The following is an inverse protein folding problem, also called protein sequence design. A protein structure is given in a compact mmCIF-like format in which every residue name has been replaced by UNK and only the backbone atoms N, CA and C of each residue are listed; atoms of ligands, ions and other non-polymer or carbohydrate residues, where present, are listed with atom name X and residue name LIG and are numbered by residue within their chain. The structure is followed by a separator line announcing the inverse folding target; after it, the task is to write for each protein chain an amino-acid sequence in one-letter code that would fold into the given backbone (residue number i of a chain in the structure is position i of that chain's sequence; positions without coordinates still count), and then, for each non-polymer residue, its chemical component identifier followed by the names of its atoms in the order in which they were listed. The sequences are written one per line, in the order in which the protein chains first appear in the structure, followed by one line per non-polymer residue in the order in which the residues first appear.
data_IF_580794178269
#
_entry.id   IF_580794178269
#
_cell.length_a   1.000
_cell.length_b   1.000
_cell.length_c   1.000
_cell.angle_alpha   90.00
_cell.angle_beta   90.00
_cell.angle_gamma   90.00
#
_symmetry.space_group_name_H-M   'P 1'
#
loop_
_entity.id
_entity.type
_entity.pdbx_description
1 polymer ?
#
# COMPACT_ATOMS: atom_id res chain seq x y z
N UNK A 1 16.81 0.91 8.30
CA UNK A 1 16.64 0.89 9.05
C UNK A 1 14.79 1.56 9.48
N UNK A 2 14.73 1.32 10.33
CA UNK A 2 13.22 1.79 11.35
C UNK A 2 13.54 3.01 12.13
N UNK A 3 12.24 3.98 12.25
CA UNK A 3 12.36 5.02 13.63
C UNK A 3 11.83 4.27 14.29
N UNK A 4 11.97 4.01 15.52
CA UNK A 4 11.28 3.42 16.67
C UNK A 4 10.68 4.54 17.46
N UNK A 5 11.49 5.17 17.38
CA UNK A 5 10.53 6.54 18.23
C UNK A 5 11.53 7.85 17.34
N UNK A 6 10.35 9.33 18.12
CA UNK A 6 10.32 10.41 18.18
C UNK A 6 10.15 11.17 19.27
N UNK A 7 11.23 11.88 19.56
CA UNK A 7 10.74 12.71 21.02
C UNK A 7 11.36 14.00 20.65
N UNK A 8 10.44 15.17 20.96
CA UNK A 8 10.84 16.87 20.69
C UNK A 8 11.70 17.10 21.67
N UNK A 9 12.74 17.80 21.80
CA UNK A 9 13.10 18.48 22.93
C UNK A 9 13.40 20.35 22.66
N UNK A 10 13.75 20.47 23.15
CA UNK A 10 14.05 22.59 23.35
C UNK A 10 15.14 22.73 22.05
N UNK A 11 15.83 22.13 21.42
CA UNK A 11 16.75 22.36 20.49
C UNK A 11 16.66 21.36 19.26
N UNK A 12 15.36 20.56 19.01
CA UNK A 12 15.29 20.00 18.43
C UNK A 12 14.83 18.72 18.05
N UNK A 13 14.77 17.49 17.65
CA UNK A 13 14.15 16.23 18.05
C UNK A 13 15.50 15.28 18.07
N UNK A 14 15.27 14.15 19.23
CA UNK A 14 16.26 13.37 19.33
C UNK A 14 15.03 11.90 18.65
N UNK A 15 15.93 10.95 17.74
CA UNK A 15 14.90 9.88 17.03
C UNK A 15 16.40 8.80 17.31
N UNK A 16 15.26 8.00 17.82
CA UNK A 16 15.89 6.15 18.09
C UNK A 16 15.95 5.39 16.70
N UNK A 17 16.92 5.07 15.96
CA UNK A 17 16.67 4.28 15.01
C UNK A 17 16.60 3.06 15.40
N UNK A 18 16.12 1.79 14.65
CA UNK A 18 16.61 0.43 15.08
C UNK A 18 17.37 -0.09 13.08
N UNK A 19 18.18 -0.44 13.20
CA UNK A 19 19.53 -0.81 12.53
C UNK A 19 18.95 -2.08 11.77
N UNK A 20 19.29 -2.74 10.29
CA UNK A 20 19.02 -3.60 9.84
C UNK A 20 20.07 -4.68 10.72
N UNK A 21 20.90 -4.63 11.24
CA UNK A 21 21.61 -5.48 12.56
C UNK A 21 21.20 -5.96 13.50
N UNK A 22 19.84 -5.14 13.63
CA UNK A 22 18.97 -4.68 15.51
C UNK A 22 19.69 -4.40 16.52
N UNK A 23 20.96 -3.73 16.36
CA UNK A 23 21.30 -2.35 16.59
C UNK A 23 20.38 -0.92 16.70
N UNK A 24 20.56 -0.74 18.14
CA UNK A 24 19.61 0.50 18.16
C UNK A 24 20.99 2.00 18.21
N UNK A 25 20.37 2.70 17.78
CA UNK A 25 21.37 4.14 17.09
C UNK A 25 20.51 5.65 17.93
N UNK A 26 20.80 6.61 18.72
CA UNK A 26 20.08 7.32 19.09
C UNK A 26 20.53 8.81 17.57
N UNK A 27 20.41 9.33 16.95
CA UNK A 27 20.26 10.70 16.47
C UNK A 27 19.79 11.89 16.79
N UNK A 28 20.43 13.05 17.06
CA UNK A 28 19.87 14.42 17.32
C UNK A 28 19.75 14.82 16.09
N UNK A 29 18.81 15.57 15.58
CA UNK A 29 18.45 16.44 14.24
C UNK A 29 17.92 17.76 14.74
N UNK A 30 18.08 18.69 14.28
CA UNK A 30 17.14 20.13 14.18
C UNK A 30 15.93 20.05 13.65
N UNK A 31 15.65 19.51 13.09
CA UNK A 31 13.82 19.21 11.80
C UNK A 31 14.40 17.68 12.02
N UNK A 32 13.06 16.96 11.62
CA UNK A 32 12.39 15.83 10.88
C UNK A 32 11.61 16.23 9.83
N UNK A 33 12.11 15.61 8.32
CA UNK A 33 11.03 15.38 6.96
C UNK A 33 10.87 14.49 6.76
N UNK A 34 9.44 14.22 6.86
CA UNK A 34 9.00 12.38 6.76
C UNK A 34 9.10 12.36 5.14
N UNK A 35 9.40 12.20 4.36
CA UNK A 35 9.36 11.48 2.85
C UNK A 35 9.33 10.17 2.61
N UNK A 36 8.59 9.10 3.36
CA UNK A 36 8.61 7.71 3.46
C UNK A 36 7.32 7.73 1.97
N UNK A 37 6.80 8.53 2.29
CA UNK A 37 5.13 9.09 0.90
C UNK A 37 4.40 7.83 1.65
N UNK A 38 3.35 7.70 0.59
CA UNK A 38 1.59 7.06 1.63
C UNK A 38 2.19 5.73 1.99
N UNK A 39 1.51 5.33 3.25
CA UNK A 39 1.69 3.97 3.40
C UNK A 39 0.55 2.94 2.72
N UNK A 40 1.18 1.73 2.21
CA UNK A 40 0.55 0.81 1.20
C UNK A 40 0.38 -0.08 2.10
N UNK A 41 0.23 -0.24 3.32
CA UNK A 41 -0.19 -1.29 4.39
C UNK A 41 -1.32 -1.88 4.42
N UNK A 42 -1.92 -3.39 3.58
CA UNK A 42 -3.15 -3.67 3.75
C UNK A 42 -3.57 -3.54 5.23
N UNK A 43 -3.13 -4.12 6.40
CA UNK A 43 -3.53 -4.36 7.11
C UNK A 43 -3.56 -2.64 8.48
N UNK A 44 -3.14 -1.42 8.04
CA UNK A 44 -3.24 -0.19 8.08
C UNK A 44 -4.49 0.15 8.29
N UNK A 45 -5.27 -0.01 7.46
CA UNK A 45 -6.85 0.32 7.67
C UNK A 45 -7.83 -0.64 7.88
N UNK A 46 -9.05 -0.34 8.77
CA UNK A 46 -9.90 -1.58 8.96
C UNK A 46 -10.37 -2.42 7.74
N UNK A 47 -11.10 -2.00 6.74
CA UNK A 47 -11.34 -2.54 5.65
C UNK A 47 -10.01 -3.47 5.19
N UNK A 48 -9.22 -3.02 4.85
CA UNK A 48 -8.11 -4.13 4.25
C UNK A 48 -7.74 -5.26 5.64
N UNK A 49 -7.76 -4.51 6.16
CA UNK A 49 -7.03 -6.00 7.40
C UNK A 49 -8.63 -6.76 7.18
N UNK A 50 -9.54 -6.75 7.51
CA UNK A 50 -10.83 -7.33 7.20
C UNK A 50 -10.86 -8.56 5.75
N UNK A 51 -10.59 -7.58 4.55
CA UNK A 51 -10.47 -8.60 3.26
C UNK A 51 -9.39 -8.88 3.65
N UNK A 52 -8.24 -9.20 4.30
CA UNK A 52 -6.41 -9.93 4.74
C UNK A 52 -6.94 -11.04 5.25
N UNK A 53 -7.66 -10.54 6.57
CA UNK A 53 -7.79 -11.90 7.27
C UNK A 53 -8.66 -12.71 7.23
N UNK A 54 -9.70 -12.26 6.47
CA UNK A 54 -10.75 -13.24 5.27
C UNK A 54 -10.16 -13.74 3.93
N UNK A 55 -9.41 -13.77 4.22
CA UNK A 55 -8.36 -14.46 2.70
C UNK A 55 -8.68 -14.00 1.45
N UNK A 56 -9.55 -12.89 1.62
CA UNK A 56 -9.68 -12.19 0.39
C UNK A 56 -8.97 -11.58 -0.74
N UNK A 57 -7.60 -10.96 -0.55
CA UNK A 57 -6.26 -10.51 -0.38
C UNK A 57 -5.62 -11.32 0.29
N UNK A 58 -4.57 -11.40 -0.77
CA UNK A 58 -3.11 -11.48 -0.37
C UNK A 58 -2.41 -10.38 -0.31
N UNK A 59 -1.44 -10.41 0.61
CA UNK A 59 -0.78 -9.22 0.61
C UNK A 59 1.22 -9.29 -0.10
N UNK A 60 1.21 -7.97 -0.59
CA UNK A 60 2.20 -8.42 -1.50
C UNK A 60 3.72 -8.45 -0.54
N UNK A 61 4.72 -9.27 -1.47
CA UNK A 61 5.53 -9.85 -0.07
C UNK A 61 6.62 -9.06 0.29
N UNK A 62 6.73 -7.15 -0.26
CA UNK A 62 7.35 -6.68 -0.21
C UNK A 62 6.68 -5.00 0.85
N UNK A 63 5.07 -5.90 1.30
CA UNK A 63 4.41 -4.95 1.93
C UNK A 63 3.79 -3.24 1.30
N UNK A 64 3.95 -3.91 -0.52
CA UNK A 64 3.59 -2.58 -0.70
C UNK A 64 1.94 -2.47 -1.33
N UNK A 65 1.15 -3.38 -0.60
CA UNK A 65 -0.06 -3.38 -1.17
C UNK A 65 -0.84 -4.84 -1.24
N UNK A 66 -1.41 -4.89 -2.40
CA UNK A 66 -1.68 -6.16 -2.39
C UNK A 66 -1.46 -6.45 -3.69
N UNK A 67 -1.66 -8.12 -3.58
CA UNK A 67 -1.46 -8.75 -4.97
C UNK A 67 -2.51 -8.56 -5.46
N UNK A 68 -2.18 -8.44 -6.87
CA UNK A 68 -3.21 -8.38 -8.10
C UNK A 68 -3.07 -8.88 -9.46
N UNK A 69 -4.49 -9.24 -10.49
CA UNK A 69 -3.22 -9.94 -11.72
C UNK A 69 -3.77 -8.28 -12.44
N UNK A 70 -3.14 -8.85 -14.27
CA UNK A 70 -3.19 -7.89 -15.00
C UNK A 70 -4.70 -7.08 -14.98
N UNK A 71 -5.48 -7.19 -14.78
CA UNK A 71 -6.59 -6.57 -14.89
C UNK A 71 -7.21 -5.81 -13.39
N UNK A 72 -5.68 -5.49 -12.36
CA UNK A 72 -6.64 -5.13 -11.24
C UNK A 72 -7.01 -5.95 -10.46
N UNK A 73 -7.58 -7.40 -10.71
CA UNK A 73 -8.35 -7.95 -9.78
C UNK A 73 -7.33 -8.46 -8.48
N UNK A 74 -7.66 -8.35 -7.11
CA UNK A 74 -7.14 -8.65 -6.43
C UNK A 74 -7.09 -10.34 -5.80
N UNK A 75 -5.69 -10.50 -5.82
CA UNK A 75 -5.68 -12.12 -5.69
C UNK A 75 -5.89 -12.85 -4.15
N UNK A 76 -6.39 -13.49 -3.86
CA UNK A 76 -6.67 -13.93 -2.64
C UNK A 76 -5.67 -15.27 -1.99
N UNK A 77 -5.90 -15.24 -1.03
CA UNK A 77 -4.51 -16.50 -0.40
C UNK A 77 -4.59 -17.61 -0.84
N UNK A 78 -5.12 -18.46 -1.40
CA UNK A 78 -5.16 -19.32 -2.28
C UNK A 78 -4.64 -19.59 -3.94
N UNK A 79 -4.50 -18.11 -4.39
CA UNK A 79 -3.73 -17.44 -6.18
C UNK A 79 -4.51 -17.25 -6.65
N UNK A 80 -5.74 -17.04 -6.58
CA UNK A 80 -6.82 -17.20 -7.39
C UNK A 80 -7.29 -15.34 -7.26
N UNK A 81 -7.74 -14.98 -8.84
CA UNK A 81 -8.17 -13.74 -9.08
C UNK A 81 -9.25 -13.70 -8.57
N UNK A 82 -10.36 -12.25 -7.62
CA UNK A 82 -11.51 -12.11 -7.10
C UNK A 82 -12.40 -11.50 -8.15
N UNK A 83 -13.01 -11.83 -9.07
CA UNK A 83 -13.86 -11.72 -9.79
C UNK A 83 -14.50 -10.06 -9.73
N UNK A 84 -14.86 -10.44 -7.97
CA UNK A 84 -15.39 -8.77 -7.58
C UNK A 84 -14.97 -8.05 -6.90
N UNK A 85 -13.71 -8.57 -7.00
CA UNK A 85 -12.63 -7.35 -6.39
C UNK A 85 -11.96 -6.92 -7.25
N UNK A 86 -11.93 -5.28 -7.40
CA UNK A 86 -10.66 -4.45 -8.32
C UNK A 86 -9.92 -3.33 -7.29
N UNK A 87 -8.81 -3.51 -7.13
CA UNK A 87 -7.85 -2.44 -6.41
C UNK A 87 -7.29 -1.77 -7.35
N UNK A 88 -7.60 -0.31 -7.20
CA UNK A 88 -6.74 1.23 -7.89
C UNK A 88 -6.48 1.58 -6.90
N UNK A 89 -5.14 2.51 -7.16
CA UNK A 89 -4.30 3.09 -6.61
C UNK A 89 -3.37 3.05 -5.92
N UNK A 90 -2.86 3.37 -4.43
CA UNK A 90 -1.88 2.57 -3.74
C UNK A 90 -1.78 1.64 -3.28
N UNK A 91 -2.52 0.94 -3.35
CA UNK A 91 -2.66 -0.94 -2.62
C UNK A 91 -1.75 -1.72 -4.05
N UNK A 92 -1.66 -1.35 -5.46
CA UNK A 92 -1.38 -1.53 -6.51
C UNK A 92 0.52 -1.61 -6.78
N UNK A 93 1.01 -1.16 -5.45
CA UNK A 93 2.30 -0.17 -6.14
C UNK A 93 3.20 -1.22 -5.89
N UNK A 94 2.40 -2.64 -4.90
CA UNK A 94 3.68 -3.99 -5.37
C UNK A 94 3.72 -4.24 -7.13
N UNK A 95 2.66 -4.21 -7.78
CA UNK A 95 2.59 -4.40 -9.11
C UNK A 95 2.86 -3.22 -10.05
N UNK A 96 2.12 -2.17 -9.98
CA UNK A 96 2.92 -0.68 -10.42
C UNK A 96 3.50 0.00 -9.49
N UNK A 97 4.87 0.52 -9.59
CA UNK A 97 5.63 1.63 -8.77
C UNK A 97 5.22 2.49 -8.97
N UNK A 98 4.42 3.65 -9.92
CA UNK A 98 4.11 4.31 -10.24
C UNK A 98 2.32 4.39 -10.08
N UNK A 99 1.78 4.34 -9.47
CA UNK A 99 0.26 3.59 -8.94
C UNK A 99 -0.51 4.82 -8.65
N UNK A 100 -0.07 6.37 -8.03
CA UNK A 100 -0.71 7.39 -7.58
C UNK A 100 -0.93 8.51 -8.18
N UNK A 101 0.35 8.83 -9.46
CA UNK A 101 -0.09 10.23 -9.67
C UNK A 101 -1.40 9.91 -10.67
N UNK A 102 -1.88 11.21 -11.11
CA UNK A 102 -2.93 11.23 -11.46
C UNK A 102 -3.33 10.73 -13.06
N UNK A 103 -2.64 10.42 -13.97
CA UNK A 103 -2.21 10.14 -15.24
C UNK A 103 -2.73 8.71 -14.34
N UNK A 104 -2.07 8.07 -14.31
CA UNK A 104 -1.65 6.25 -13.64
C UNK A 104 -3.14 5.97 -13.18
N UNK A 105 -3.90 7.05 -12.35
CA UNK A 105 -5.15 6.69 -11.21
C UNK A 105 -6.19 6.71 -12.82
N UNK A 106 -5.98 7.84 -13.50
CA UNK A 106 -7.01 8.25 -14.69
C UNK A 106 -6.86 6.86 -15.53
N UNK A 107 -5.68 6.65 -16.19
CA UNK A 107 -5.73 5.25 -16.94
C UNK A 107 -6.03 3.45 -16.19
N UNK A 108 -6.06 3.31 -14.78
CA UNK A 108 -6.62 2.38 -13.79
C UNK A 108 -8.05 2.64 -14.01
N UNK A 109 -8.85 3.59 -13.90
CA UNK A 109 -9.85 3.96 -13.70
C UNK A 109 -10.88 3.57 -14.95
N UNK A 110 -10.41 4.11 -15.89
CA UNK A 110 -10.84 3.93 -17.35
C UNK A 110 -10.42 1.77 -17.21
N UNK A 111 -9.66 1.52 -17.29
CA UNK A 111 -9.22 0.22 -17.33
C UNK A 111 -9.76 -0.58 -16.73
N UNK A 112 -10.43 -0.14 -15.56
CA UNK A 112 -11.44 -0.84 -14.16
C UNK A 112 -12.88 -0.75 -14.47
N UNK A 113 -13.38 0.21 -15.76
CA UNK A 113 -14.77 0.86 -16.17
C UNK A 113 -15.14 0.22 -17.20
N UNK A 114 -14.13 -0.02 -18.44
CA UNK A 114 -14.13 -0.78 -19.09
C UNK A 114 -14.37 -2.49 -19.10
N UNK A 115 -13.64 -3.05 -18.08
CA UNK A 115 -13.65 -4.43 -17.92
C UNK A 115 -14.97 -4.56 -17.27
N UNK A 116 -15.69 -3.72 -15.99
CA UNK A 116 -16.47 -3.95 -15.92
C UNK A 116 -17.82 -3.69 -16.60
N UNK A 117 -17.76 -3.03 -17.35
CA UNK A 117 -18.66 -2.57 -18.78
C UNK A 117 -18.68 -3.63 -19.51
N UNK A 118 -18.06 -4.70 -19.93
CA UNK A 118 -17.45 -5.55 -20.24
C UNK A 118 -18.20 -6.87 -19.82
N UNK A 119 -17.78 -7.19 -18.52
CA UNK A 119 -18.74 -8.19 -17.65
C UNK A 119 -20.39 -8.06 -17.10
N UNK A 120 -21.03 -6.52 -18.05
CA UNK A 120 -22.24 -6.49 -17.62
C UNK A 120 -22.53 -6.33 -16.22
N UNK A 121 -21.41 -5.75 -15.45
CA UNK A 121 -21.59 -5.42 -13.87
C UNK A 121 -22.21 -3.66 -13.69
N UNK A 122 -21.79 -3.19 -14.81
CA UNK A 122 -22.28 -1.52 -14.94
C UNK A 122 -23.21 -1.95 -16.03
N UNK A 123 -24.61 -1.79 -15.80
CA UNK A 123 -25.76 -1.88 -16.70
C UNK A 123 -25.93 0.07 -16.39
N UNK A 124 -25.97 0.57 -18.06
CA UNK A 124 -26.71 1.99 -17.94
C UNK A 124 -27.83 2.06 -17.80
#
# INVERSE_FOLDING_TARGET
GEVVAAVRGPDGVRLTLRRGDGGIEGVEAAAVVNCTGPLCDVDAFPLGRSLHERGLVQRDPLGLGVVVDEDGRAVDTDGHANPSLRVVGALRRGALYESTAIPELRDQAVQTATALSAEGVLRA
#
